data_IF_044729603373
#
_entry.id   IF_044729603373
#
_cell.length_a   1.000
_cell.length_b   1.000
_cell.length_c   1.000
_cell.angle_alpha   90.00
_cell.angle_beta   90.00
_cell.angle_gamma   90.00
#
_symmetry.space_group_name_H-M   'P 1'
#
loop_
_entity.id
_entity.type
_entity.pdbx_description
1 polymer ?
#
# COMPACT_ATOMS: atom_id res chain seq x y z
N UNK A 1 -36.43 3.95 -12.32
CA UNK A 1 -35.56 4.96 -12.86
C UNK A 1 -34.34 4.82 -12.18
N UNK A 2 -33.21 4.10 -11.85
CA UNK A 2 -32.21 4.83 -11.45
C UNK A 2 -31.05 5.48 -11.60
N UNK A 3 -31.46 6.52 -10.97
CA UNK A 3 -29.75 7.67 -11.33
C UNK A 3 -28.55 7.09 -11.13
N UNK A 4 -27.63 7.22 -12.18
CA UNK A 4 -26.67 6.79 -12.24
C UNK A 4 -25.98 7.86 -11.70
N UNK A 5 -25.10 8.52 -10.60
CA UNK A 5 -24.69 9.30 -10.40
C UNK A 5 -23.08 9.32 -11.38
N UNK A 6 -23.28 10.16 -12.14
CA UNK A 6 -22.06 10.73 -13.24
C UNK A 6 -20.77 11.11 -11.92
N UNK A 7 -20.12 10.56 -10.55
CA UNK A 7 -19.02 10.91 -10.59
C UNK A 7 -18.07 10.87 -11.53
N UNK A 8 -17.45 12.14 -12.15
CA UNK A 8 -16.66 12.15 -12.97
C UNK A 8 -15.26 12.24 -12.64
N UNK A 9 -15.19 11.38 -12.66
CA UNK A 9 -13.56 10.58 -12.52
C UNK A 9 -13.11 10.48 -13.75
N UNK A 10 -12.60 11.58 -14.37
CA UNK A 10 -12.00 11.69 -15.66
C UNK A 10 -10.42 9.94 -15.44
N UNK A 11 -10.66 9.09 -15.78
CA UNK A 11 -9.66 8.41 -16.22
C UNK A 11 -9.19 8.64 -17.45
N UNK A 12 -8.38 9.34 -17.63
CA UNK A 12 -8.23 10.10 -18.82
C UNK A 12 -6.98 8.82 -19.81
N UNK A 13 -7.62 8.54 -20.61
CA UNK A 13 -6.27 7.92 -21.70
C UNK A 13 -6.05 8.62 -22.60
N UNK A 14 -5.03 9.17 -22.31
CA UNK A 14 -4.48 10.91 -22.75
C UNK A 14 -3.78 10.36 -24.28
N UNK A 15 -3.55 10.89 -25.18
CA UNK A 15 -2.73 10.50 -26.27
C UNK A 15 -1.33 10.26 -25.70
N UNK A 16 -1.09 9.29 -25.81
CA UNK A 16 0.65 8.33 -25.34
C UNK A 16 1.70 9.47 -25.89
N UNK A 17 2.23 10.18 -25.61
CA UNK A 17 3.61 11.08 -25.61
C UNK A 17 4.14 10.11 -25.34
N UNK A 18 5.03 9.48 -26.04
CA UNK A 18 6.78 8.70 -25.93
C UNK A 18 7.43 9.45 -25.03
N UNK A 19 7.34 10.92 -25.37
CA UNK A 19 8.08 11.48 -24.30
C UNK A 19 7.64 12.55 -23.65
N UNK A 20 7.90 12.94 -22.14
CA UNK A 20 7.23 13.43 -21.04
C UNK A 20 8.31 14.10 -20.12
N UNK A 21 8.17 15.57 -20.15
CA UNK A 21 9.01 16.46 -19.32
C UNK A 21 8.02 17.16 -18.22
N UNK A 22 7.96 16.54 -16.93
CA UNK A 22 8.06 17.11 -15.22
C UNK A 22 8.78 18.22 -15.07
N UNK A 23 8.41 19.41 -15.90
CA UNK A 23 8.89 20.43 -15.31
C UNK A 23 8.79 21.43 -13.89
N UNK A 24 9.68 21.89 -13.43
CA UNK A 24 9.35 22.74 -12.04
C UNK A 24 9.13 21.60 -10.96
N UNK A 25 9.52 20.48 -10.87
CA UNK A 25 9.11 19.37 -9.85
C UNK A 25 10.01 19.71 -8.35
N UNK A 26 9.29 19.68 -7.44
CA UNK A 26 9.76 19.23 -6.04
C UNK A 26 10.03 17.74 -6.40
N UNK A 27 10.83 17.01 -6.55
CA UNK A 27 11.62 16.07 -6.76
C UNK A 27 11.64 15.45 -5.63
N UNK A 28 10.69 14.36 -4.70
CA UNK A 28 10.97 13.56 -3.53
C UNK A 28 10.90 12.59 -3.65
N UNK A 29 11.87 11.69 -2.92
CA UNK A 29 11.78 10.48 -2.70
C UNK A 29 12.25 9.88 -1.65
N UNK A 30 12.79 8.38 -1.51
CA UNK A 30 13.21 7.78 -0.34
C UNK A 30 14.83 8.39 -0.18
N UNK A 31 15.26 8.96 -1.27
CA UNK A 31 16.85 9.09 -1.40
C UNK A 31 17.32 10.92 -1.45
N UNK A 32 15.75 11.37 -2.28
CA UNK A 32 16.29 12.83 -2.85
C UNK A 32 15.16 13.72 -2.33
N UNK A 33 15.56 15.05 -1.71
CA UNK A 33 14.64 15.82 -1.70
C UNK A 33 15.24 17.35 -2.25
N UNK A 34 14.57 17.76 -3.95
CA UNK A 34 15.23 18.93 -4.03
C UNK A 34 14.11 19.35 -5.27
N UNK A 35 14.53 20.52 -5.58
CA UNK A 35 13.52 21.03 -6.89
C UNK A 35 14.65 20.95 -8.18
N UNK A 36 13.79 20.26 -8.96
CA UNK A 36 14.32 20.14 -10.75
C UNK A 36 13.60 19.87 -11.68
N UNK A 37 13.56 18.78 -12.80
CA UNK A 37 12.97 18.32 -14.03
C UNK A 37 12.81 16.87 -13.72
N UNK A 38 12.06 15.94 -14.50
CA UNK A 38 12.22 14.74 -15.15
C UNK A 38 11.75 14.69 -16.38
N UNK A 39 12.65 13.79 -17.18
CA UNK A 39 12.49 13.44 -18.28
C UNK A 39 12.22 11.71 -18.26
N UNK A 40 10.67 11.60 -19.38
CA UNK A 40 10.35 10.27 -19.18
C UNK A 40 10.19 10.12 -20.73
N UNK A 41 11.04 9.27 -20.82
CA UNK A 41 11.18 8.67 -22.36
C UNK A 41 10.53 7.08 -22.60
N UNK A 42 9.78 6.22 -23.31
CA UNK A 42 9.20 5.05 -23.48
C UNK A 42 8.59 4.51 -22.24
N UNK A 43 8.55 5.04 -20.78
CA UNK A 43 8.00 4.58 -19.54
C UNK A 43 9.02 4.31 -18.70
N UNK A 44 10.22 5.07 -19.66
CA UNK A 44 11.41 5.08 -18.26
C UNK A 44 11.87 6.40 -18.27
N UNK A 45 12.45 6.90 -16.65
CA UNK A 45 13.24 8.28 -15.96
C UNK A 45 14.51 8.13 -17.36
N UNK A 46 14.76 8.54 -18.21
CA UNK A 46 15.56 9.02 -18.85
C UNK A 46 16.31 10.16 -18.22
N UNK A 47 15.87 11.07 -17.19
CA UNK A 47 16.95 12.14 -17.18
C UNK A 47 16.39 13.29 -16.42
N UNK A 48 17.27 13.26 -15.32
CA UNK A 48 17.01 14.76 -14.09
C UNK A 48 17.75 15.51 -14.24
N UNK A 49 17.29 16.75 -14.27
CA UNK A 49 17.86 18.02 -14.41
C UNK A 49 17.35 18.50 -12.67
N UNK A 50 18.64 19.26 -12.45
CA UNK A 50 18.83 20.21 -11.33
C UNK A 50 18.36 21.87 -12.00
N UNK A 51 17.24 22.11 -10.98
CA UNK A 51 16.82 23.60 -11.37
C UNK A 51 17.30 24.65 -11.47
N UNK A 52 18.86 24.76 -11.49
CA UNK A 52 20.39 25.58 -12.72
C UNK A 52 20.23 24.92 -14.78
N UNK A 53 20.28 23.42 -13.94
CA UNK A 53 20.45 23.15 -15.60
C UNK A 53 19.57 24.05 -16.43
N UNK A 54 20.20 24.33 -17.91
CA UNK A 54 19.55 24.77 -19.22
C UNK A 54 19.20 23.63 -19.53
N UNK A 55 17.91 23.37 -20.41
CA UNK A 55 17.22 22.34 -20.83
C UNK A 55 17.34 22.86 -22.79
N UNK A 56 18.65 22.59 -23.17
CA UNK A 56 18.55 23.41 -24.14
C UNK A 56 17.61 22.93 -25.37
N UNK A 57 16.98 21.38 -25.65
CA UNK A 57 16.29 21.23 -26.72
C UNK A 57 15.31 20.23 -26.23
N UNK A 58 13.96 20.31 -26.17
CA UNK A 58 12.92 19.64 -25.63
C UNK A 58 12.35 18.90 -27.35
N UNK A 59 12.19 17.77 -28.00
CA UNK A 59 11.91 17.55 -28.97
C UNK A 59 10.50 18.07 -29.19
N UNK A 60 10.20 18.49 -30.57
CA UNK A 60 8.44 19.15 -30.20
C UNK A 60 7.74 18.16 -30.21
N UNK A 61 7.62 16.97 -29.92
CA UNK A 61 6.73 15.67 -29.94
C UNK A 61 6.41 15.26 -28.27
N UNK A 62 7.44 16.06 -27.59
CA UNK A 62 7.57 15.99 -25.88
C UNK A 62 6.42 16.44 -25.18
N UNK A 63 5.26 16.08 -24.39
CA UNK A 63 4.68 16.69 -23.46
C UNK A 63 5.47 16.71 -22.62
N UNK A 64 4.77 18.45 -22.03
CA UNK A 64 5.21 19.33 -21.18
C UNK A 64 4.42 19.35 -19.81
N UNK A 65 4.28 19.03 -18.58
CA UNK A 65 3.76 19.31 -17.45
C UNK A 65 4.62 20.05 -16.53
N UNK A 66 3.97 21.52 -16.35
CA UNK A 66 4.78 22.40 -15.23
C UNK A 66 4.20 22.22 -14.43
N UNK A 67 5.01 21.51 -13.07
CA UNK A 67 4.29 21.61 -11.59
C UNK A 67 4.40 22.24 -10.92
N UNK A 68 5.16 23.39 -11.21
CA UNK A 68 4.96 24.95 -10.51
C UNK A 68 5.19 24.73 -9.02
N UNK A 69 6.41 23.57 -8.69
CA UNK A 69 7.07 23.67 -7.28
C UNK A 69 6.09 22.48 -7.01
N UNK A 70 5.05 21.63 -7.25
CA UNK A 70 4.32 20.49 -6.36
C UNK A 70 5.21 19.41 -6.77
N UNK A 71 4.72 18.64 -5.48
CA UNK A 71 5.61 17.20 -5.65
C UNK A 71 5.84 16.39 -7.17
N UNK A 72 6.68 15.54 -6.88
CA UNK A 72 6.69 14.41 -8.34
C UNK A 72 7.45 13.41 -7.21
N UNK A 73 6.76 12.43 -7.14
CA UNK A 73 7.10 11.41 -6.24
C UNK A 73 6.96 9.44 -6.87
N UNK A 74 7.86 9.15 -6.14
CA UNK A 74 7.22 7.39 -6.82
C UNK A 74 6.10 7.32 -6.10
N UNK A 75 5.25 6.50 -7.10
CA UNK A 75 3.89 6.31 -6.95
C UNK A 75 3.99 5.36 -5.74
N UNK A 76 2.72 5.03 -4.73
CA UNK A 76 2.77 4.28 -3.89
C UNK A 76 3.00 2.99 -3.76
N UNK A 77 3.00 1.60 -2.75
CA UNK A 77 2.88 0.20 -3.02
C UNK A 77 2.69 -0.11 -1.76
N UNK A 78 1.21 -0.67 -2.22
CA UNK A 78 0.68 -1.44 -1.07
C UNK A 78 0.50 -3.10 -1.47
N UNK A 79 1.06 -2.90 0.04
CA UNK A 79 1.16 -4.65 -0.12
C UNK A 79 0.47 -5.40 0.98
N UNK A 80 -0.77 -4.70 1.12
CA UNK A 80 -2.21 -5.14 2.07
C UNK A 80 -3.36 -4.39 1.98
N UNK A 81 -4.46 -4.95 1.25
CA UNK A 81 -5.32 -4.44 0.88
C UNK A 81 -6.47 -5.85 0.82
N UNK A 82 -8.04 -5.21 0.90
CA UNK A 82 -8.96 -6.65 0.84
C UNK A 82 -9.55 -6.11 -0.69
N UNK A 83 -9.61 -6.13 -1.77
CA UNK A 83 -10.62 -6.98 -2.94
C UNK A 83 -11.85 -7.32 -2.53
N UNK A 84 -12.04 -8.35 -1.90
CA UNK A 84 -12.82 -9.04 -1.51
C UNK A 84 -13.56 -10.11 -3.08
N UNK A 85 -12.82 -10.16 -4.08
CA UNK A 85 -13.16 -10.38 -5.37
C UNK A 85 -12.22 -12.14 -5.22
N UNK A 86 -13.03 -13.35 -5.41
CA UNK A 86 -14.52 -13.60 -5.52
C UNK A 86 -15.07 -13.51 -4.35
N UNK A 87 -16.25 -13.74 -4.47
CA UNK A 87 -17.66 -13.78 -3.61
C UNK A 87 -17.95 -12.89 -2.48
N UNK A 88 -17.47 -11.81 -2.58
CA UNK A 88 -17.91 -10.76 -1.52
C UNK A 88 -17.32 -9.46 -2.85
N UNK A 89 -17.98 -9.14 -3.82
CA UNK A 89 -18.32 -8.39 -4.93
C UNK A 89 -18.76 -7.30 -4.73
N UNK A 90 -19.85 -7.19 -3.67
CA UNK A 90 -20.60 -6.38 -3.28
C UNK A 90 -20.39 -5.44 -2.14
N UNK A 91 -18.82 -5.80 -1.77
CA UNK A 91 -17.92 -5.03 -0.99
C UNK A 91 -17.21 -4.27 -1.65
N UNK A 92 -16.41 -4.76 -2.55
CA UNK A 92 -15.17 -4.53 -3.09
C UNK A 92 -15.19 -5.54 -4.36
N UNK A 93 -14.60 -5.35 -5.71
CA UNK A 93 -13.76 -5.80 -6.50
C UNK A 93 -12.46 -5.03 -6.69
N UNK A 94 -12.33 -6.04 -7.90
CA UNK A 94 -10.87 -6.19 -8.55
C UNK A 94 -10.84 -4.92 -9.28
N UNK A 95 -11.86 -4.29 -10.24
CA UNK A 95 -12.35 -2.63 -10.86
C UNK A 95 -12.28 -1.99 -10.08
N UNK A 96 -13.50 -1.90 -9.19
CA UNK A 96 -13.03 -0.82 -8.19
C UNK A 96 -12.27 -0.43 -7.69
N UNK A 97 -11.63 -1.71 -6.64
CA UNK A 97 -10.36 -1.57 -5.88
C UNK A 97 -9.20 -0.83 -6.79
N UNK A 98 -8.83 -1.11 -7.82
CA UNK A 98 -7.62 -0.66 -8.55
C UNK A 98 -8.11 0.29 -8.94
N UNK A 99 -9.36 1.36 -9.06
CA UNK A 99 -9.72 2.54 -9.30
C UNK A 99 -9.10 3.63 -8.07
N UNK A 100 -9.98 2.74 -7.34
CA UNK A 100 -9.89 3.42 -5.94
C UNK A 100 -8.15 3.93 -5.12
N UNK A 101 -7.50 2.32 -6.00
CA UNK A 101 -5.68 2.60 -5.69
C UNK A 101 -5.35 3.92 -6.39
N UNK A 102 -5.63 3.45 -7.27
CA UNK A 102 -4.58 4.47 -8.89
C UNK A 102 -4.81 5.93 -8.03
N UNK A 103 -6.39 6.05 -7.57
CA UNK A 103 -6.66 7.38 -7.27
C UNK A 103 -6.06 7.87 -6.38
N UNK A 104 -5.97 6.55 -5.13
CA UNK A 104 -5.46 6.96 -3.74
C UNK A 104 -3.66 7.54 -3.84
N UNK A 105 -3.05 6.97 -5.12
CA UNK A 105 -1.71 7.61 -5.61
C UNK A 105 -0.97 6.05 -5.80
N UNK A 106 -1.66 4.83 -5.68
CA UNK A 106 -0.63 3.60 -5.79
C UNK A 106 -0.62 3.00 -6.90
N UNK A 107 0.25 2.38 -7.48
CA UNK A 107 0.89 1.82 -9.12
C UNK A 107 1.06 0.25 -8.69
N UNK A 108 0.83 -0.45 -7.29
CA UNK A 108 0.87 -1.56 -7.31
C UNK A 108 0.06 -1.64 -5.67
N UNK A 109 -0.39 -2.89 -6.07
CA UNK A 109 -1.16 -3.58 -4.68
C UNK A 109 -1.25 -4.91 -4.48
N UNK A 110 -1.33 -5.79 -3.44
CA UNK A 110 -1.35 -7.02 -3.23
C UNK A 110 -2.46 -7.17 -2.51
N UNK A 111 -3.31 -8.00 -2.81
CA UNK A 111 -4.93 -8.36 -2.57
C UNK A 111 -5.32 -9.62 -1.63
N UNK A 112 -5.03 -9.42 0.02
CA UNK A 112 -5.14 -10.69 0.62
C UNK A 112 -6.30 -12.04 0.42
N UNK A 113 -5.68 -12.94 0.47
CA UNK A 113 -6.23 -14.01 0.23
C UNK A 113 -7.63 -14.63 0.71
N UNK A 114 -8.21 -14.18 1.60
CA UNK A 114 -9.15 -13.93 2.23
C UNK A 114 -11.23 -13.70 1.44
N UNK A 115 -10.94 -14.08 0.26
CA UNK A 115 -12.29 -14.48 -0.46
C UNK A 115 -12.90 -15.83 -0.60
N UNK A 116 -14.14 -15.99 -1.47
CA UNK A 116 -14.81 -16.82 -1.35
C UNK A 116 -14.89 -17.36 -2.89
N UNK A 117 -14.36 -18.32 -3.10
CA UNK A 117 -13.66 -19.08 -2.41
C UNK A 117 -12.22 -18.42 -1.74
N UNK A 118 -11.62 -19.10 -1.70
CA UNK A 118 -9.96 -18.80 -0.60
C UNK A 118 -8.96 -18.32 -1.61
N UNK A 119 -8.16 -17.83 -2.05
CA UNK A 119 -7.44 -17.40 -2.85
C UNK A 119 -6.33 -18.66 -2.55
N UNK A 120 -5.97 -19.84 -2.03
CA UNK A 120 -5.35 -20.63 -1.75
C UNK A 120 -4.67 -21.99 -3.13
N UNK A 121 -4.88 -21.60 -4.07
CA UNK A 121 -5.11 -22.21 -5.32
C UNK A 121 -4.80 -21.31 -6.40
N UNK A 122 -3.91 -22.27 -7.80
CA UNK A 122 -3.56 -21.70 -8.65
C UNK A 122 -4.93 -21.05 -9.94
N UNK A 123 -5.85 -21.25 -9.92
CA UNK A 123 -7.11 -20.88 -10.51
C UNK A 123 -7.37 -20.08 -9.99
N UNK A 124 -7.59 -19.76 -8.86
CA UNK A 124 -8.18 -18.17 -8.44
C UNK A 124 -7.25 -17.65 -8.12
N UNK A 125 -5.67 -17.63 -7.96
CA UNK A 125 -4.84 -16.82 -8.38
C UNK A 125 -4.83 -15.90 -9.80
N UNK A 126 -4.50 -16.77 -10.60
CA UNK A 126 -4.51 -16.38 -12.07
C UNK A 126 -6.22 -15.94 -12.67
N UNK A 127 -7.27 -16.62 -12.17
CA UNK A 127 -8.28 -15.40 -12.33
C UNK A 127 -8.35 -14.45 -11.93
N UNK A 128 -7.41 -13.80 -10.45
CA UNK A 128 -7.53 -12.68 -9.87
C UNK A 128 -6.47 -11.61 -10.58
N UNK A 129 -5.44 -12.35 -11.09
CA UNK A 129 -4.36 -11.87 -11.78
C UNK A 129 -4.92 -11.08 -13.46
N UNK A 130 -5.77 -12.28 -13.94
CA UNK A 130 -6.00 -11.77 -15.29
C UNK A 130 -7.01 -10.86 -15.47
N UNK A 131 -7.97 -10.96 -14.61
CA UNK A 131 -8.88 -9.51 -14.55
C UNK A 131 -8.42 -8.26 -14.10
N UNK A 132 -7.44 -8.32 -13.34
CA UNK A 132 -6.49 -6.94 -13.21
C UNK A 132 -6.00 -6.50 -14.08
N UNK A 133 -5.55 -7.59 -14.69
CA UNK A 133 -4.39 -6.89 -15.67
C UNK A 133 -5.48 -6.83 -17.08
N UNK A 134 -6.89 -6.92 -17.21
CA UNK A 134 -7.64 -6.34 -18.14
C UNK A 134 -8.44 -5.12 -18.06
N UNK A 135 -8.38 -4.69 -16.80
CA UNK A 135 -8.13 -2.99 -16.22
C UNK A 135 -7.15 -2.17 -16.39
N UNK A 136 -5.85 -2.75 -16.43
CA UNK A 136 -4.40 -2.07 -17.02
C UNK A 136 -4.72 -0.93 -16.45
N UNK A 137 -5.05 -0.69 -14.40
CA UNK A 137 -4.83 0.24 -14.13
C UNK A 137 -3.57 0.68 -13.14
N UNK A 138 -3.15 -0.56 -12.44
CA UNK A 138 -2.28 -0.85 -11.43
C UNK A 138 -1.42 -2.47 -11.68
N UNK A 139 -0.17 -2.58 -11.12
CA UNK A 139 -0.09 -3.03 -11.27
C UNK A 139 -0.23 -4.37 -9.91
N UNK A 140 -0.94 -5.68 -9.99
CA UNK A 140 -1.54 -6.44 -9.17
C UNK A 140 -1.12 -7.52 -8.46
N UNK A 141 -0.79 -8.55 -7.30
CA UNK A 141 -0.55 -9.78 -7.28
C UNK A 141 -1.85 -9.59 -6.07
N UNK A 142 -2.09 -11.36 -6.02
CA UNK A 142 -2.91 -11.59 -5.28
C UNK A 142 -2.15 -12.41 -4.48
N UNK A 143 -2.04 -12.76 -3.15
CA UNK A 143 -1.46 -12.70 -2.26
C UNK A 143 -2.71 -14.17 -1.65
N UNK A 144 -1.49 -15.26 -2.10
CA UNK A 144 -2.22 -16.77 -1.78
C UNK A 144 -2.35 -16.79 -0.20
N UNK A 145 -3.28 -17.52 0.03
CA UNK A 145 -3.67 -18.24 2.13
C UNK A 145 -2.25 -19.50 2.01
N UNK A 146 -1.61 -19.58 3.32
CA UNK A 146 -0.58 -20.45 3.71
C UNK A 146 -1.24 -21.42 4.17
N UNK A 147 -2.57 -21.51 4.57
CA UNK A 147 -3.05 -23.11 4.70
C UNK A 147 -4.46 -22.70 4.05
N UNK A 148 -4.81 -23.92 3.69
CA UNK A 148 -5.85 -24.60 2.95
C UNK A 148 -7.29 -23.86 3.69
N UNK A 149 -7.66 -23.41 3.14
CA UNK A 149 -9.43 -22.50 3.44
C UNK A 149 -9.08 -21.49 4.00
N UNK A 150 -7.53 -20.98 4.38
CA UNK A 150 -7.42 -20.10 5.58
C UNK A 150 -7.11 -20.88 7.04
N UNK A 151 -7.27 -22.30 6.79
CA UNK A 151 -7.02 -22.83 8.43
C UNK A 151 -5.67 -22.92 8.67
N UNK A 152 -5.22 -23.10 9.69
CA UNK A 152 -3.99 -23.77 10.24
C UNK A 152 -3.82 -25.20 10.67
N UNK A 153 -4.07 -25.90 9.66
CA UNK A 153 -3.93 -27.10 9.79
C UNK A 153 -3.22 -28.28 8.61
N UNK A 154 -3.23 -27.77 7.25
CA UNK A 154 -2.77 -27.93 6.24
C UNK A 154 -1.98 -26.97 5.48
N UNK A 155 -0.72 -26.77 4.83
CA UNK A 155 -0.34 -26.06 4.31
C UNK A 155 -0.43 -26.15 2.55
N UNK A 156 -1.13 -24.96 1.92
CA UNK A 156 -0.88 -25.03 0.81
C UNK A 156 0.58 -25.71 -0.12
N UNK A 157 0.33 -26.04 -1.59
CA UNK A 157 1.61 -26.56 -2.65
C UNK A 157 2.14 -24.78 -2.48
N UNK A 158 2.52 -24.41 -1.20
CA UNK A 158 3.60 -23.39 -1.71
C UNK A 158 4.70 -23.08 -2.85
N UNK A 159 5.18 -24.11 -3.14
CA UNK A 159 6.28 -24.42 -4.29
C UNK A 159 5.42 -24.14 -5.32
N UNK A 160 4.85 -25.06 -5.82
CA UNK A 160 3.62 -24.79 -6.78
C UNK A 160 3.04 -22.39 -7.22
N UNK A 161 2.42 -22.25 -6.01
CA UNK A 161 2.23 -21.26 -5.57
C UNK A 161 2.97 -19.72 -5.49
N UNK A 162 4.17 -19.94 -5.22
CA UNK A 162 5.17 -19.02 -5.22
C UNK A 162 5.71 -18.70 -6.54
N UNK A 163 5.82 -19.35 -7.70
CA UNK A 163 5.31 -18.92 -9.18
C UNK A 163 4.68 -17.73 -9.50
N UNK A 164 3.66 -17.47 -8.75
CA UNK A 164 2.50 -16.00 -8.92
C UNK A 164 2.71 -15.39 -8.04
N UNK A 165 3.27 -15.86 -6.82
CA UNK A 165 3.01 -14.97 -5.56
C UNK A 165 4.51 -14.81 -4.45
N UNK A 166 4.63 -14.37 -4.08
CA UNK A 166 5.78 -13.51 -3.18
C UNK A 166 5.66 -13.67 -2.18
N UNK A 167 4.16 -13.42 -1.64
CA UNK A 167 3.07 -13.26 -0.25
C UNK A 167 2.09 -13.91 -0.28
N UNK A 168 2.23 -14.87 1.27
CA UNK A 168 1.40 -15.36 1.56
C UNK A 168 1.51 -15.15 3.13
N UNK A 169 -0.31 -15.47 3.47
CA UNK A 169 -0.86 -14.97 4.34
C UNK A 169 -2.05 -15.74 5.07
N UNK A 170 -2.89 -15.95 5.78
CA UNK A 170 -3.52 -16.07 6.37
C UNK A 170 -4.69 -14.94 6.87
N UNK A 171 -4.22 -13.47 6.75
CA UNK A 171 -5.03 -12.28 7.10
C UNK A 171 -6.79 -12.38 6.85
N UNK A 172 -6.74 -11.99 8.21
CA UNK A 172 -8.53 -12.21 8.66
C UNK A 172 -8.67 -13.10 9.40
N UNK A 173 -7.66 -14.47 9.40
CA UNK A 173 -7.74 -15.17 10.44
C UNK A 173 -5.91 -15.23 10.88
N UNK A 174 -6.12 -15.42 12.68
CA UNK A 174 -4.74 -16.51 13.01
C UNK A 174 -4.13 -17.54 12.96
N UNK A 175 -3.46 -17.62 13.27
CA UNK A 175 -2.23 -18.80 12.89
C UNK A 175 -2.07 -19.20 14.71
N UNK A 176 -2.74 -19.69 15.13
CA UNK A 176 -2.76 -20.55 16.36
C UNK A 176 -2.01 -21.74 16.67
N UNK A 177 -1.82 -22.27 15.62
CA UNK A 177 -1.14 -23.74 15.63
C UNK A 177 0.40 -23.44 15.76
N UNK A 178 1.13 -23.48 16.86
CA UNK A 178 2.88 -23.70 17.00
C UNK A 178 3.48 -24.11 15.57
N UNK A 179 3.27 -25.63 15.57
CA UNK A 179 3.69 -26.35 14.96
C UNK A 179 3.27 -25.88 13.15
N UNK A 180 2.35 -25.67 13.08
CA UNK A 180 1.80 -25.03 11.50
C UNK A 180 2.86 -23.68 11.69
N UNK A 181 2.78 -22.73 12.18
CA UNK A 181 3.29 -21.29 12.09
C UNK A 181 5.31 -22.16 11.98
N UNK A 182 5.85 -22.85 12.78
CA UNK A 182 6.72 -23.32 12.33
C UNK A 182 7.21 -23.92 10.80
N UNK A 183 6.45 -24.89 10.47
CA UNK A 183 6.27 -25.33 9.28
C UNK A 183 6.20 -23.81 8.14
N UNK A 184 5.29 -23.29 7.97
CA UNK A 184 5.05 -22.02 7.38
C UNK A 184 6.42 -21.23 7.25
N UNK A 185 7.10 -21.25 8.32
CA UNK A 185 8.61 -20.27 8.51
C UNK A 185 9.46 -21.12 7.64
N UNK A 186 9.37 -22.53 7.91
CA UNK A 186 10.51 -23.29 7.19
C UNK A 186 10.26 -23.18 5.75
N UNK A 187 9.01 -23.95 5.31
CA UNK A 187 8.66 -23.49 3.90
C UNK A 187 9.02 -21.77 3.61
N UNK A 188 8.40 -20.82 4.40
CA UNK A 188 9.00 -19.49 3.70
C UNK A 188 10.59 -19.36 3.44
N UNK A 189 11.29 -19.73 4.21
CA UNK A 189 12.94 -19.91 3.96
C UNK A 189 13.21 -20.85 2.55
N UNK A 190 12.83 -22.22 2.37
CA UNK A 190 13.14 -22.96 1.82
C UNK A 190 12.78 -22.60 0.14
N UNK A 191 11.30 -22.03 0.06
CA UNK A 191 10.80 -21.47 -1.10
C UNK A 191 10.71 -19.71 -1.19
N UNK A 192 12.24 -19.38 -0.76
CA UNK A 192 11.70 -17.93 -0.70
C UNK A 192 10.80 -17.03 -0.53
N UNK A 193 9.65 -17.08 -0.26
CA UNK A 193 8.64 -16.38 -0.22
C UNK A 193 8.58 -15.60 1.34
N UNK A 194 7.41 -14.45 1.35
CA UNK A 194 7.27 -13.71 2.73
C UNK A 194 6.08 -14.20 3.62
N UNK A 195 5.66 -14.89 4.23
CA UNK A 195 4.91 -15.30 5.17
C UNK A 195 4.16 -13.54 6.01
N UNK A 196 3.14 -13.44 5.65
CA UNK A 196 2.69 -12.19 6.46
C UNK A 196 1.56 -12.73 7.21
N UNK A 197 1.45 -12.15 8.89
CA UNK A 197 0.96 -13.17 10.02
C UNK A 197 0.07 -11.85 10.45
N UNK A 198 -1.31 -12.07 10.26
CA UNK A 198 -2.26 -11.28 11.56
C UNK A 198 -2.25 -12.02 12.50
N UNK A 199 -1.77 -10.80 13.90
CA UNK A 199 -1.82 -11.14 14.78
C UNK A 199 -2.93 -10.92 16.30
N UNK A 200 -3.26 -11.89 16.75
CA UNK A 200 -5.06 -11.34 17.81
C UNK A 200 -5.02 -12.27 18.55
N UNK A 201 -4.61 -12.13 19.65
CA UNK A 201 -4.25 -10.92 20.42
C UNK A 201 -2.42 -10.73 20.18
N UNK A 202 -2.32 -9.90 20.00
CA UNK A 202 -0.98 -8.96 19.41
C UNK A 202 0.17 -9.38 19.69
N UNK A 203 0.60 -8.73 20.99
CA UNK A 203 1.88 -9.06 21.55
C UNK A 203 2.25 -10.46 21.63
N UNK A 204 0.96 -11.10 22.29
CA UNK A 204 1.22 -12.68 22.42
C UNK A 204 1.38 -13.66 21.45
N UNK A 205 0.57 -13.33 20.00
CA UNK A 205 1.08 -14.07 18.96
C UNK A 205 2.53 -13.62 18.48
N UNK A 206 2.83 -12.02 18.24
CA UNK A 206 3.95 -11.82 18.22
C UNK A 206 4.93 -12.11 18.28
N UNK A 207 5.40 -12.49 20.30
CA UNK A 207 6.12 -13.30 20.77
C UNK A 207 6.40 -14.61 20.46
N UNK A 208 5.50 -14.98 20.34
CA UNK A 208 5.62 -16.59 20.05
C UNK A 208 6.03 -16.87 18.63
N UNK A 209 5.22 -15.94 17.04
CA UNK A 209 6.44 -16.15 16.10
C UNK A 209 7.68 -15.85 15.83
N UNK A 210 8.11 -14.79 16.67
CA UNK A 210 9.65 -14.17 16.70
C UNK A 210 10.17 -15.51 17.80
N UNK A 211 10.02 -16.06 18.58
CA UNK A 211 10.56 -17.22 19.31
C UNK A 211 10.28 -18.00 18.06
N UNK A 212 9.56 -18.39 17.65
CA UNK A 212 9.31 -19.87 16.18
C UNK A 212 11.11 -19.27 15.51
N UNK A 213 10.39 -17.35 14.73
CA UNK A 213 11.38 -17.03 14.07
C UNK A 213 12.89 -17.47 14.05
N UNK A 214 13.27 -17.17 15.48
CA UNK A 214 14.71 -16.96 15.91
C UNK A 214 15.67 -18.52 15.98
N UNK A 215 14.08 -19.65 16.54
CA UNK A 215 14.81 -21.24 16.40
C UNK A 215 15.04 -21.98 14.74
N UNK A 216 13.81 -21.35 13.91
CA UNK A 216 14.17 -21.83 12.32
C UNK A 216 14.20 -21.06 11.97
N UNK A 217 14.08 -19.72 11.63
CA UNK A 217 14.70 -18.87 10.40
C UNK A 217 13.49 -18.44 9.78
N UNK A 218 13.51 -17.80 8.43
CA UNK A 218 12.35 -18.02 7.66
C UNK A 218 12.31 -16.12 7.33
N UNK A 219 11.36 -16.19 6.51
CA UNK A 219 11.28 -14.78 5.87
C UNK A 219 10.03 -13.99 6.52
N UNK A 220 9.59 -13.31 7.61
CA UNK A 220 8.13 -13.00 8.39
C UNK A 220 8.14 -11.34 8.18
N UNK A 221 6.82 -11.11 7.68
CA UNK A 221 6.14 -10.22 7.97
C UNK A 221 5.02 -9.92 8.66
N UNK A 222 4.75 -8.91 9.59
CA UNK A 222 3.92 -8.39 10.26
C UNK A 222 3.00 -7.06 10.63
N UNK A 223 2.04 -7.65 9.87
CA UNK A 223 0.75 -6.55 9.48
C UNK A 223 0.22 -6.12 10.46
N UNK A 224 0.19 -4.90 10.20
CA UNK A 224 -0.61 -3.41 10.90
C UNK A 224 -0.73 -3.56 12.48
N UNK A 225 0.68 -3.66 12.55
CA UNK A 225 1.11 -3.25 14.03
C UNK A 225 0.49 -2.38 14.99
N UNK A 226 -0.36 -2.63 16.18
CA UNK A 226 -1.09 -1.63 16.96
C UNK A 226 -0.77 -0.99 18.47
N UNK A 227 0.01 -1.90 18.86
CA UNK A 227 0.61 -1.64 20.28
C UNK A 227 1.87 -1.73 20.50
N UNK A 228 2.30 -0.86 21.62
CA UNK A 228 3.03 -0.71 22.63
C UNK A 228 4.26 -1.63 22.72
N UNK A 229 3.23 -2.82 22.96
CA UNK A 229 3.99 -3.87 23.69
C UNK A 229 4.64 -4.76 22.48
N UNK A 230 3.84 -4.81 21.46
CA UNK A 230 4.29 -5.47 19.89
C UNK A 230 5.26 -4.73 19.37
N UNK A 231 5.70 -3.07 19.04
CA UNK A 231 6.55 -2.51 18.53
C UNK A 231 7.93 -3.05 19.39
N UNK A 232 7.64 -3.12 21.06
CA UNK A 232 9.01 -3.51 21.75
C UNK A 232 9.68 -4.90 21.67
N UNK A 233 8.40 -5.61 20.81
CA UNK A 233 8.64 -7.10 21.03
C UNK A 233 9.99 -7.09 19.56
N UNK A 234 9.38 -6.24 18.54
CA UNK A 234 9.85 -6.37 17.32
C UNK A 234 10.98 -5.76 17.09
N UNK A 235 11.43 -4.62 18.17
CA UNK A 235 12.82 -4.03 17.80
C UNK A 235 13.86 -4.66 18.54
N UNK A 236 13.08 -5.25 19.70
CA UNK A 236 14.34 -6.20 20.00
C UNK A 236 14.75 -7.53 19.03
N UNK A 237 14.06 -7.93 18.78
CA UNK A 237 13.75 -8.66 17.13
C UNK A 237 14.81 -8.40 16.18
N UNK A 238 14.66 -7.00 15.83
CA UNK A 238 15.53 -6.50 15.18
C UNK A 238 16.74 -6.38 15.31
N UNK A 239 17.35 -5.92 16.63
CA UNK A 239 18.73 -5.63 17.28
C UNK A 239 19.17 -6.74 17.44
N UNK A 240 18.65 -7.96 17.84
CA UNK A 240 18.92 -9.49 17.46
C UNK A 240 19.44 -10.20 16.19
N UNK A 241 19.33 -9.16 15.29
CA UNK A 241 18.93 -9.32 14.00
C UNK A 241 18.35 -10.58 13.03
N UNK A 242 17.34 -10.22 13.41
CA UNK A 242 16.30 -10.96 13.24
C UNK A 242 15.67 -10.94 11.50
N UNK A 243 15.55 -11.86 10.50
CA UNK A 243 14.93 -11.30 9.37
C UNK A 243 13.47 -11.38 9.21
N UNK A 244 13.06 -9.68 9.81
CA UNK A 244 11.47 -9.61 9.76
C UNK A 244 11.47 -7.73 9.30
N UNK A 245 10.42 -7.93 9.04
CA UNK A 245 9.73 -6.54 8.48
C UNK A 245 8.62 -6.65 9.11
N UNK A 246 7.95 -5.04 9.52
CA UNK A 246 6.48 -5.15 9.78
C UNK A 246 5.64 -3.65 9.39
N UNK A 247 4.83 -3.74 9.02
CA UNK A 247 3.69 -2.59 8.71
C UNK A 247 2.76 -2.03 9.68
N UNK A 248 2.42 -0.46 9.38
CA UNK A 248 1.35 -0.04 9.95
C UNK A 248 0.39 0.70 8.87
N UNK A 249 -0.63 1.09 9.62
CA UNK A 249 -1.74 1.13 8.57
C UNK A 249 -2.26 2.84 8.92
N UNK A 250 -3.06 3.44 8.17
CA UNK A 250 -3.19 5.16 8.02
C UNK A 250 -4.23 5.33 9.30
N UNK A 251 -4.81 4.45 9.62
CA UNK A 251 -6.27 4.86 10.74
C UNK A 251 -5.28 4.39 12.05
N UNK A 252 -4.08 3.55 12.23
CA UNK A 252 -3.22 3.43 13.28
C UNK A 252 -2.76 4.43 13.98
N UNK A 253 -1.63 5.09 12.83
CA UNK A 253 -1.33 6.29 13.13
C UNK A 253 -1.44 7.32 12.85
N UNK A 254 -2.82 7.99 12.33
CA UNK A 254 -3.28 8.78 12.48
C UNK A 254 -4.58 9.21 13.64
N UNK A 255 -5.14 8.13 14.12
CA UNK A 255 -5.82 8.48 15.20
C UNK A 255 -5.77 7.49 16.36
N UNK A 256 -6.32 7.43 17.69
CA UNK A 256 -6.37 6.59 18.72
C UNK A 256 -7.55 6.70 19.52
N UNK A 257 -7.72 5.75 20.17
CA UNK A 257 -9.28 5.50 20.85
C UNK A 257 -10.51 6.42 19.91
N UNK A 258 -10.66 5.40 18.96
CA UNK A 258 -11.58 5.65 17.98
C UNK A 258 -12.94 4.65 18.21
N UNK A 259 -14.04 4.72 18.94
CA UNK A 259 -15.12 3.61 19.10
C UNK A 259 -15.40 3.24 17.63
N UNK A 260 -14.74 2.47 16.62
CA UNK A 260 -14.81 2.27 15.35
C UNK A 260 -14.15 0.42 15.25
N UNK A 261 -15.04 -0.69 15.29
CA UNK A 261 -14.56 -1.43 14.92
C UNK A 261 -13.25 -2.22 13.79
N UNK A 262 -12.59 -2.21 14.06
CA UNK A 262 -11.43 -2.51 13.04
C UNK A 262 -10.12 -3.97 13.81
N UNK A 263 -9.62 -4.46 13.17
CA UNK A 263 -9.08 -5.59 13.38
C UNK A 263 -7.29 -5.38 13.11
N UNK A 264 -6.70 -5.10 13.54
CA UNK A 264 -6.35 -4.65 15.65
C UNK A 264 -7.12 -3.80 15.79
N UNK A 265 -7.69 -3.39 16.98
CA UNK A 265 -8.62 -2.39 17.03
C UNK A 265 -8.04 -1.07 17.64
N UNK A 266 -8.22 -0.17 17.46
CA UNK A 266 -7.55 1.52 17.80
C UNK A 266 -6.71 1.38 19.24
N UNK A 267 -5.49 1.58 19.06
CA UNK A 267 -5.15 1.41 20.52
C UNK A 267 -5.08 2.40 21.38
N UNK A 268 -4.32 2.62 22.15
CA UNK A 268 -4.16 3.47 23.03
C UNK A 268 -3.55 4.59 22.92
N UNK A 269 -3.62 6.09 23.37
CA UNK A 269 -2.47 7.34 23.51
C UNK A 269 -1.23 6.71 23.30
N UNK A 270 -1.09 5.62 24.17
CA UNK A 270 0.33 5.45 24.75
C UNK A 270 0.51 4.63 23.01
N UNK A 271 0.03 3.74 22.76
CA UNK A 271 0.03 3.03 21.60
C UNK A 271 0.27 3.71 20.22
N UNK A 272 0.07 4.82 20.08
CA UNK A 272 -0.05 5.55 19.07
C UNK A 272 1.19 6.44 19.12
N UNK A 273 1.54 6.93 20.32
CA UNK A 273 2.47 7.35 19.89
C UNK A 273 3.93 6.61 20.09
N UNK A 274 3.85 5.13 20.79
CA UNK A 274 4.92 3.96 20.61
C UNK A 274 5.16 3.62 18.69
N UNK A 275 3.91 3.95 17.95
CA UNK A 275 4.04 3.81 16.79
C UNK A 275 4.78 4.62 16.15
N UNK A 276 4.38 5.74 16.47
CA UNK A 276 4.73 7.14 15.50
C UNK A 276 6.39 7.35 16.01
N UNK A 277 6.74 6.87 17.67
CA UNK A 277 8.51 6.80 18.03
C UNK A 277 8.85 5.40 16.37
N UNK A 278 8.25 4.44 16.45
CA UNK A 278 8.75 3.38 15.93
C UNK A 278 9.04 3.71 14.38
N UNK A 279 8.21 4.33 13.82
CA UNK A 279 8.42 4.93 12.45
C UNK A 279 9.68 6.12 12.11
N UNK A 280 9.72 6.94 13.12
CA UNK A 280 11.28 7.77 13.45
C UNK A 280 12.16 6.98 13.43
N UNK A 281 12.18 5.95 14.28
CA UNK A 281 14.03 5.26 14.63
C UNK A 281 13.65 3.74 13.59
N UNK A 282 13.25 3.57 12.45
CA UNK A 282 13.10 2.83 11.87
C UNK A 282 12.44 1.30 11.91
N UNK A 283 11.91 1.04 12.99
CA UNK A 283 11.35 -0.32 14.00
C UNK A 283 10.46 -1.24 13.02
N UNK A 284 9.28 0.23 12.32
CA UNK A 284 8.28 -0.26 11.45
C UNK A 284 9.03 0.33 10.13
N UNK A 285 8.99 -0.53 9.18
CA UNK A 285 9.32 -0.72 7.83
C UNK A 285 8.68 0.14 6.55
N UNK A 286 6.98 -0.26 6.73
CA UNK A 286 6.47 0.00 5.67
C UNK A 286 4.68 0.39 6.10
N UNK A 287 4.09 1.51 5.20
CA UNK A 287 3.16 1.76 5.51
C UNK A 287 2.29 1.24 4.63
N UNK A 288 1.39 0.23 5.07
CA UNK A 288 0.40 -0.49 4.45
C UNK A 288 -0.93 0.21 4.52
N UNK A 289 -2.17 -0.16 3.66
CA UNK A 289 -3.40 0.23 4.09
C UNK A 289 -4.48 -0.26 5.27
N UNK A 290 -4.12 -1.92 4.90
CA UNK A 290 -5.17 -2.69 5.44
C UNK A 290 -6.63 -2.00 4.86
N UNK A 291 -6.93 -2.24 3.35
CA UNK A 291 -7.70 -1.31 3.15
C UNK A 291 -9.32 -2.24 3.22
N UNK A 292 -10.10 -2.50 3.47
CA UNK A 292 -10.81 -3.81 4.79
C UNK A 292 -12.43 -2.96 4.10
N UNK A 293 -12.89 -2.74 2.71
CA UNK A 293 -14.44 -2.49 2.24
C UNK A 293 -15.70 -3.49 2.90
N UNK A 294 -16.29 -2.68 3.28
CA UNK A 294 -17.36 -3.47 3.98
C UNK A 294 -19.12 -2.63 3.55
N UNK A 295 -20.35 -3.14 3.25
CA UNK A 295 -21.15 -2.57 3.02
C UNK A 295 -21.92 -1.94 4.06
N UNK A 296 -22.53 -0.71 4.54
CA UNK A 296 -23.29 -0.61 5.82
C UNK A 296 -23.96 -1.41 6.40
N UNK A 297 -24.87 -2.84 5.67
CA UNK A 297 -25.33 -3.71 6.61
C UNK A 297 -23.81 -5.02 7.36
N UNK A 298 -22.90 -5.15 6.96
CA UNK A 298 -21.86 -5.77 7.58
C UNK A 298 -21.52 -4.64 8.69
N UNK A 299 -21.28 -3.82 8.08
CA UNK A 299 -20.66 -2.96 9.68
C UNK A 299 -21.88 -2.80 10.70
N UNK A 300 -23.25 -2.94 10.25
CA UNK A 300 -23.77 -2.80 11.32
C UNK A 300 -24.26 -4.25 12.43
N UNK A 301 -23.83 -5.02 11.56
CA UNK A 301 -23.36 -6.71 11.98
C UNK A 301 -22.00 -6.79 12.42
N UNK A 302 -21.28 -5.78 12.75
CA UNK A 302 -20.44 -5.62 13.26
C UNK A 302 -19.01 -6.30 12.63
N UNK A 303 -18.74 -6.12 11.07
CA UNK A 303 -17.81 -6.39 10.24
C UNK A 303 -16.46 -5.50 10.47
N UNK A 304 -15.17 -6.10 10.92
CA UNK A 304 -13.99 -5.14 11.01
C UNK A 304 -13.40 -4.65 10.00
N UNK A 305 -12.80 -3.64 9.93
CA UNK A 305 -12.40 -2.48 8.48
C UNK A 305 -12.54 -1.29 8.04
N UNK A 306 -11.70 -0.89 7.28
CA UNK A 306 -12.13 0.65 7.13
C UNK A 306 -11.84 0.94 5.52
N UNK A 307 -12.45 1.49 4.65
CA UNK A 307 -12.32 1.74 3.56
C UNK A 307 -11.56 2.88 3.33
N UNK A 308 -10.02 2.99 3.29
CA UNK A 308 -8.74 4.44 3.37
C UNK A 308 -8.36 4.28 2.22
N UNK A 309 -8.04 3.25 1.02
CA UNK A 309 -6.78 3.47 0.42
C UNK A 309 -6.99 4.72 -0.10
N UNK A 310 -8.08 5.23 -0.72
CA UNK A 310 -8.37 6.74 -1.32
C UNK A 310 -7.54 7.57 -0.70
N UNK A 311 -7.28 7.44 0.91
CA UNK A 311 -7.19 8.85 1.98
C UNK A 311 -5.96 8.52 2.55
N UNK A 312 -5.42 7.20 2.81
CA UNK A 312 -3.97 6.47 3.04
C UNK A 312 -3.20 7.91 3.05
N UNK A 313 -2.96 8.61 1.74
CA UNK A 313 -1.93 9.42 1.57
C UNK A 313 -2.09 10.22 2.22
N UNK A 314 -3.05 11.15 2.10
CA UNK A 314 -3.30 12.83 3.06
C UNK A 314 -3.19 12.20 4.29
N UNK A 315 -4.05 11.09 5.13
CA UNK A 315 -3.47 10.93 6.41
C UNK A 315 -2.13 10.53 7.12
N UNK A 316 -1.78 10.23 6.17
CA UNK A 316 0.33 9.95 6.70
C UNK A 316 0.89 10.94 6.35
N UNK A 317 0.41 11.86 5.43
CA UNK A 317 1.00 13.58 5.18
C UNK A 317 0.76 14.21 6.25
N UNK A 318 -0.31 14.27 6.85
CA UNK A 318 -0.82 15.07 7.80
C UNK A 318 0.23 14.49 9.42
N UNK A 319 -0.02 13.05 9.69
CA UNK A 319 0.49 12.37 10.02
C UNK A 319 2.34 12.77 10.24
N UNK A 320 2.69 12.68 9.34
CA UNK A 320 4.14 12.94 9.53
C UNK A 320 4.44 14.34 9.53
N UNK A 321 3.94 14.87 8.93
CA UNK A 321 3.96 17.04 8.83
C UNK A 321 3.45 17.61 10.93
N UNK A 322 2.40 16.40 11.52
CA UNK A 322 2.08 16.93 12.85
C UNK A 322 3.81 16.14 13.57
N UNK A 323 4.10 15.25 13.17
CA UNK A 323 5.33 15.05 14.13
C UNK A 323 6.62 15.02 13.84
N UNK A 324 6.88 15.69 12.19
CA UNK A 324 8.17 16.54 12.16
C UNK A 324 9.00 15.03 11.66
N UNK A 325 8.10 14.35 11.01
CA UNK A 325 8.70 12.86 10.27
C UNK A 325 9.02 13.58 9.08
N UNK A 326 10.38 13.37 8.34
CA UNK A 326 10.76 13.82 7.13
C UNK A 326 10.16 12.89 6.05
N UNK A 327 9.51 13.68 4.90
CA UNK A 327 9.27 12.68 3.87
C UNK A 327 9.88 12.10 2.81
N UNK A 328 10.98 12.45 3.03
CA UNK A 328 11.91 11.32 2.53
C UNK A 328 11.73 9.85 3.15
N UNK A 329 11.85 9.56 4.79
CA UNK A 329 11.23 8.66 5.23
C UNK A 329 9.55 8.30 4.80
N UNK A 330 8.57 9.26 4.67
CA UNK A 330 7.30 8.31 4.00
C UNK A 330 7.74 7.84 2.77
N UNK A 331 8.50 8.57 1.74
CA UNK A 331 8.73 7.95 0.42
C UNK A 331 9.16 6.67 1.25
N UNK A 332 10.30 6.25 1.82
CA UNK A 332 10.80 5.10 1.84
C UNK A 332 10.20 4.29 2.11
N UNK A 333 9.19 4.06 3.01
CA UNK A 333 8.09 3.40 3.65
C UNK A 333 6.70 3.21 2.48
N UNK A 334 6.45 3.85 2.02
CA UNK A 334 5.18 4.18 1.25
C UNK A 334 5.79 3.47 -0.05
N UNK A 335 6.89 3.77 -0.99
CA UNK A 335 7.04 3.11 -2.22
C UNK A 335 8.23 2.21 -1.69
N UNK A 336 9.24 3.00 -1.40
CA UNK A 336 10.97 2.22 -1.74
C UNK A 336 10.96 0.66 -1.06
N UNK A 337 10.41 0.50 0.06
CA UNK A 337 10.76 -0.46 1.23
C UNK A 337 9.69 -2.03 0.78
N UNK A 338 8.03 -1.30 0.61
CA UNK A 338 7.23 -2.42 0.13
C UNK A 338 7.97 -2.77 -1.23
N UNK A 339 8.23 -2.44 -2.22
CA UNK A 339 8.84 -2.41 -3.41
C UNK A 339 10.07 -3.74 -3.61
N UNK A 340 11.13 -3.03 -2.66
CA UNK A 340 12.38 -3.55 -2.40
C UNK A 340 11.76 -5.18 -1.59
N UNK A 341 10.76 -5.08 -0.77
CA UNK A 341 10.35 -6.79 -0.21
C UNK A 341 9.57 -7.43 -1.45
N UNK A 342 8.67 -6.89 -1.87
CA UNK A 342 8.08 -7.43 -3.32
C UNK A 342 8.97 -7.93 -4.22
N UNK A 343 10.35 -7.31 -4.87
CA UNK A 343 10.75 -7.57 -5.38
C UNK A 343 10.81 -6.80 -7.18
N UNK A 344 9.90 -5.35 -6.77
CA UNK A 344 9.74 -4.31 -7.69
C UNK A 344 10.78 -4.02 -8.47
N UNK A 345 11.47 -3.46 -9.59
CA UNK A 345 12.26 -2.26 -9.91
C UNK A 345 12.15 -0.61 -9.60
N UNK A 346 12.99 -0.88 -8.87
CA UNK A 346 12.86 1.00 -8.65
C UNK A 346 11.37 1.61 -8.05
N UNK A 347 11.06 2.10 -6.85
CA UNK A 347 10.52 2.88 -6.54
C UNK A 347 11.47 4.41 -5.82
N UNK A 348 12.20 4.58 -6.73
CA UNK A 348 12.35 5.99 -6.48
C UNK A 348 13.24 6.60 -8.03
N UNK A 349 12.81 7.55 -7.52
CA UNK A 349 13.13 8.62 -9.02
C UNK A 349 14.86 8.81 -9.59
N UNK A 350 15.10 7.69 -10.38
CA UNK A 350 16.56 7.69 -10.91
C UNK A 350 16.42 7.48 -12.41
N UNK A 351 17.39 7.24 -13.06
CA UNK A 351 17.95 7.03 -14.29
C UNK A 351 17.65 5.69 -14.36
N UNK A 352 16.45 5.26 -15.86
CA UNK A 352 16.26 3.73 -16.31
C UNK A 352 15.46 3.47 -15.12
N UNK A 353 14.97 3.60 -14.26
CA UNK A 353 13.64 3.21 -13.51
C UNK A 353 12.54 3.65 -14.23
N UNK A 354 11.56 2.33 -13.88
CA UNK A 354 10.50 3.22 -14.30
C UNK A 354 9.43 4.51 -13.45
N UNK A 355 8.67 4.55 -14.67
CA UNK A 355 8.34 6.24 -14.83
C UNK A 355 7.02 5.92 -13.58
N UNK A 356 6.63 5.22 -12.59
CA UNK A 356 5.50 5.16 -11.70
C UNK A 356 6.05 6.23 -10.96
N UNK A 357 4.65 7.06 -11.34
CA UNK A 357 5.22 8.39 -10.31
C UNK A 357 3.62 8.88 -10.10
N UNK A 358 3.49 10.16 -8.71
CA UNK A 358 2.66 10.60 -8.88
C UNK A 358 3.02 12.06 -8.30
N UNK A 359 2.23 12.76 -8.83
CA UNK A 359 2.12 14.25 -8.80
C UNK A 359 1.13 14.39 -7.68
N UNK A 360 1.97 15.46 -6.22
CA UNK A 360 0.54 15.32 -5.22
C UNK A 360 1.33 17.32 -4.63
N UNK A 361 0.17 17.97 -4.04
CA UNK A 361 0.42 18.67 -3.55
C UNK A 361 0.19 18.33 -1.80
N UNK A 362 1.36 19.12 -1.28
CA UNK A 362 1.54 18.26 -0.42
C UNK A 362 1.25 19.53 1.26
N UNK A 363 1.11 20.33 1.12
CA UNK A 363 0.22 21.39 2.02
C UNK A 363 -1.32 21.51 1.86
N UNK A 364 -2.09 21.18 0.70
CA UNK A 364 -3.22 21.18 0.79
C UNK A 364 -4.02 20.68 1.75
N UNK A 365 -4.62 21.61 2.72
CA UNK A 365 -5.90 21.35 3.59
C UNK A 365 -7.12 20.53 3.35
N UNK A 366 -7.88 19.95 3.85
CA UNK A 366 -9.12 19.36 3.33
C UNK A 366 -9.69 18.60 4.32
N UNK A 367 -11.00 18.34 4.33
CA UNK A 367 -12.26 17.60 4.92
C UNK A 367 -12.29 16.24 4.01
N UNK A 368 -11.90 15.14 4.76
CA UNK A 368 -12.23 13.63 4.13
C UNK A 368 -13.71 13.69 3.52
N UNK A 369 -14.38 13.47 2.20
CA UNK A 369 -15.80 13.82 2.48
C UNK A 369 -16.13 11.77 1.48
N UNK A 370 -16.36 10.99 2.16
CA UNK A 370 -16.46 9.57 2.16
C UNK A 370 -17.50 9.60 0.60
N UNK A 371 -18.46 10.21 0.60
CA UNK A 371 -19.16 10.34 -0.16
C UNK A 371 -18.58 10.24 -1.87
N UNK A 372 -17.42 10.79 -1.91
CA UNK A 372 -16.17 11.13 -3.26
C UNK A 372 -15.59 9.79 -3.50
N UNK A 373 -15.31 8.55 -2.66
CA UNK A 373 -15.05 7.50 -2.49
C UNK A 373 -15.56 6.03 -3.91
N UNK A 374 -14.12 6.18 -4.71
CA UNK A 374 -14.52 5.62 -5.75
C UNK A 374 -14.67 3.65 -5.84
N UNK A 375 -13.81 3.33 -4.69
CA UNK A 375 -13.87 1.88 -3.94
C UNK A 375 -15.70 1.93 -3.38
N UNK A 376 -16.19 0.48 -3.37
CA UNK A 376 -17.73 0.45 -3.94
C UNK A 376 -18.32 0.57 -2.00
N UNK A 377 -17.28 0.23 -1.02
CA UNK A 377 -17.73 0.87 0.08
C UNK A 377 -17.02 2.08 0.40
N UNK A 378 -17.57 2.76 1.11
CA UNK A 378 -17.35 3.93 1.78
C UNK A 378 -17.32 4.01 3.49
N UNK A 379 -17.14 3.02 3.88
CA UNK A 379 -17.22 2.62 5.83
C UNK A 379 -15.64 2.88 6.65
N UNK A 380 -15.96 4.76 6.60
CA UNK A 380 -14.56 4.97 7.54
C UNK A 380 -15.29 6.00 8.73
N UNK A 381 -14.63 5.81 9.62
CA UNK A 381 -15.21 6.64 11.27
C UNK A 381 -13.98 8.16 10.67
N UNK A 382 -13.93 8.41 9.57
CA UNK A 382 -12.71 9.50 9.30
C UNK A 382 -13.54 10.58 8.54
N UNK A 383 -14.62 10.25 8.35
CA UNK A 383 -15.55 11.44 7.35
C UNK A 383 -15.30 12.76 8.16
N UNK A 384 -15.35 13.95 7.08
CA UNK A 384 -15.32 15.33 7.99
C UNK A 384 -14.13 15.40 8.95
N UNK A 385 -12.74 14.75 8.85
CA UNK A 385 -11.79 14.98 9.61
C UNK A 385 -11.10 15.77 8.55
N UNK A 386 -10.40 16.49 9.39
CA UNK A 386 -9.23 17.48 8.54
C UNK A 386 -7.82 16.54 8.11
N UNK A 387 -7.71 16.11 6.43
CA UNK A 387 -6.26 15.67 6.38
C UNK A 387 -5.50 16.78 5.82
N UNK A 388 -3.53 16.40 5.52
CA UNK A 388 -2.97 17.39 4.54
C UNK A 388 -2.54 16.31 3.52
N UNK A 389 -2.40 16.78 2.15
CA UNK A 389 -1.90 16.52 1.35
C UNK A 389 -3.17 15.29 0.35
N UNK A 390 -2.85 15.73 -1.15
CA UNK A 390 -3.94 15.24 -2.03
C UNK A 390 -3.11 15.07 -3.16
N UNK A 391 -3.37 13.75 -3.83
CA UNK A 391 -2.83 13.17 -4.81
C UNK A 391 -3.61 14.01 -5.99
N UNK A 392 -2.88 14.15 -7.01
CA UNK A 392 -3.38 15.12 -8.39
C UNK A 392 -3.34 14.23 -9.25
N UNK A 393 -2.64 13.51 -10.00
CA UNK A 393 -2.22 12.34 -10.82
C UNK A 393 -1.27 10.89 -10.48
N UNK A 394 -1.82 10.47 -11.26
CA UNK A 394 -0.55 8.72 -10.95
C UNK A 394 -0.50 8.32 -12.14
N UNK A 395 0.48 8.01 -12.84
CA UNK A 395 1.39 7.19 -13.66
C UNK A 395 1.77 6.28 -13.39
N UNK A 396 1.89 5.13 -14.13
CA UNK A 396 2.30 3.76 -14.44
C UNK A 396 2.84 3.76 -15.75
N UNK A 397 4.18 3.58 -15.67
CA UNK A 397 5.23 3.33 -16.85
C UNK A 397 4.96 4.85 -17.65
N UNK A 398 5.19 5.66 -17.21
CA UNK A 398 4.71 7.38 -17.90
C UNK A 398 3.36 7.30 -18.62
N UNK A 399 2.97 6.58 -18.15
CA UNK A 399 1.05 6.65 -18.84
C UNK A 399 0.46 7.34 -17.31
N UNK A 400 -0.88 8.07 -17.49
CA UNK A 400 -1.07 8.89 -16.57
C UNK A 400 -2.13 7.92 -16.47
N UNK A 401 -2.87 7.23 -15.62
CA UNK A 401 -3.77 6.56 -15.33
C UNK A 401 -5.10 7.22 -14.44
N UNK A 402 -4.92 8.27 -13.54
CA UNK A 402 -5.49 9.05 -12.60
C UNK A 402 -5.16 10.56 -13.00
N UNK A 403 -5.93 11.52 -13.15
CA UNK A 403 -5.94 12.95 -13.47
C UNK A 403 -7.03 13.87 -12.59
N UNK A 404 -7.12 13.89 -11.21
CA UNK A 404 -7.85 14.77 -10.83
C UNK A 404 -8.40 16.40 -11.36
N UNK A 405 -7.86 16.59 -12.61
CA UNK A 405 -7.78 17.33 -13.37
C UNK A 405 -7.81 19.21 -13.24
N UNK A 406 -6.99 18.84 -12.05
CA UNK A 406 -5.86 19.94 -11.04
C UNK A 406 -4.77 19.94 -11.34
N UNK A 407 -3.42 18.99 -12.38
CA UNK A 407 -2.81 18.75 -12.56
C UNK A 407 -2.21 20.28 -13.90
N UNK A 408 -2.86 20.60 -14.14
CA UNK A 408 -2.41 21.53 -15.39
C UNK A 408 -2.63 23.03 -14.90
#
# INVERSE_FOLDING_TARGET
MKNQKNTGVNIVIQKLHSKMLFKNAHILDAQTDCFGSVFVCNGLIENIFKSCDVIDSIDQDCGIIDLKGRALMPAMVDIHCHFRDPGYEYKEDISSGLKAAIKGGYFYVAAMANTSPVADNIKIINRNHQKAKDEKLCEFNQIAAIGIGLDDKELVDTKKLRAFTKLFSNDGNNIFSKEFMKKALLESKKEDFILAVHCQPEAQLIQRDLQLLEEVGGNLHICHVSTKESIKLIREAKQKGLKLTCEVTPHHLFSYGIDYRVNPPFGSKEDHYALIEAVKDKTIDILATDHAPHSKEDKEKGSPGISNIETAFSMYIKTFKDYDISLTRFCEMSSYMPAKLMGLNNAIISKKADANLMIAELDNLYKIDRNTFISKSNNTPFDGYEVCGKVLSTYLKGVCKYDSGQTL
#
